data_IF_129017380888
#
_entry.id   IF_129017380888
#
_cell.length_a   1.000
_cell.length_b   1.000
_cell.length_c   1.000
_cell.angle_alpha   90.00
_cell.angle_beta   90.00
_cell.angle_gamma   90.00
#
_symmetry.space_group_name_H-M   'P 1'
#
loop_
_entity.id
_entity.type
_entity.pdbx_description
1 polymer ?
2 water ?
#
# COMPACT_ATOMS: atom_id res chain seq x y z
N UNK A 1 21.60 20.66 -12.52
CA UNK A 1 20.57 19.90 -11.76
C UNK A 1 21.24 19.16 -10.61
N UNK A 2 20.63 19.24 -9.43
CA UNK A 2 21.17 18.56 -8.25
C UNK A 2 20.25 17.41 -7.87
N UNK A 3 20.86 16.26 -7.57
CA UNK A 3 20.09 15.07 -7.22
C UNK A 3 20.46 14.52 -5.85
N UNK A 4 19.50 14.50 -4.93
CA UNK A 4 19.74 13.97 -3.61
C UNK A 4 19.36 12.50 -3.57
N UNK A 5 20.29 11.66 -3.15
CA UNK A 5 20.07 10.23 -3.05
C UNK A 5 20.27 9.87 -1.58
N UNK A 6 19.21 9.39 -0.92
CA UNK A 6 19.34 9.03 0.49
C UNK A 6 19.29 7.52 0.71
N UNK A 7 19.91 7.10 1.81
CA UNK A 7 19.93 5.70 2.17
C UNK A 7 19.65 5.58 3.65
N UNK A 8 19.85 4.39 4.21
CA UNK A 8 19.63 4.15 5.62
C UNK A 8 20.73 3.29 6.22
N UNK A 9 20.93 3.45 7.52
CA UNK A 9 21.93 2.68 8.25
C UNK A 9 21.33 1.28 8.52
N UNK A 10 22.14 0.35 9.05
CA UNK A 10 21.67 -1.01 9.35
C UNK A 10 20.60 -1.03 10.43
N UNK A 11 19.71 -2.01 10.38
CA UNK A 11 18.65 -2.12 11.37
C UNK A 11 18.03 -3.52 11.40
N UNK A 12 17.12 -3.72 12.36
CA UNK A 12 16.42 -4.98 12.51
C UNK A 12 17.22 -6.25 12.66
N UNK A 13 18.42 -6.17 13.21
CA UNK A 13 19.22 -7.37 13.40
C UNK A 13 20.26 -7.63 12.32
N UNK A 14 20.16 -6.91 11.20
CA UNK A 14 21.12 -7.07 10.12
C UNK A 14 22.26 -6.08 10.33
N UNK A 15 23.49 -6.55 10.12
CA UNK A 15 24.66 -5.71 10.30
C UNK A 15 24.97 -4.74 9.16
N UNK A 16 24.29 -4.91 8.03
CA UNK A 16 24.54 -4.05 6.89
C UNK A 16 23.27 -3.62 6.18
N UNK A 17 23.35 -2.48 5.50
CA UNK A 17 22.24 -1.98 4.71
C UNK A 17 22.88 -1.60 3.38
N UNK A 18 22.58 -2.37 2.32
CA UNK A 18 23.14 -2.11 0.99
C UNK A 18 22.89 -0.73 0.38
N UNK A 19 21.90 0.01 0.90
CA UNK A 19 21.63 1.34 0.36
C UNK A 19 22.84 2.23 0.62
N UNK A 20 23.60 1.92 1.67
CA UNK A 20 24.79 2.70 1.99
C UNK A 20 25.81 2.49 0.87
N UNK A 21 25.98 1.24 0.45
CA UNK A 21 26.92 0.93 -0.63
C UNK A 21 26.49 1.59 -1.95
N UNK A 22 25.19 1.61 -2.20
CA UNK A 22 24.66 2.21 -3.42
C UNK A 22 24.89 3.71 -3.44
N UNK A 23 24.54 4.37 -2.34
CA UNK A 23 24.71 5.81 -2.24
C UNK A 23 26.17 6.19 -2.41
N UNK A 24 27.06 5.48 -1.74
CA UNK A 24 28.48 5.77 -1.85
C UNK A 24 28.96 5.59 -3.28
N UNK A 25 28.59 4.47 -3.90
CA UNK A 25 29.01 4.18 -5.26
C UNK A 25 28.56 5.23 -6.27
N UNK A 26 27.27 5.56 -6.25
CA UNK A 26 26.74 6.53 -7.20
C UNK A 26 27.13 7.98 -6.94
N UNK A 27 27.35 8.34 -5.68
CA UNK A 27 27.75 9.71 -5.39
C UNK A 27 29.18 9.92 -5.88
N UNK A 28 29.98 8.86 -5.83
CA UNK A 28 31.37 8.94 -6.28
C UNK A 28 31.49 9.03 -7.80
N UNK A 29 30.61 8.35 -8.51
CA UNK A 29 30.66 8.34 -9.98
C UNK A 29 29.85 9.43 -10.67
N UNK A 30 28.78 9.90 -10.02
CA UNK A 30 27.93 10.93 -10.59
C UNK A 30 28.06 12.21 -9.77
N UNK A 31 28.81 13.20 -10.28
CA UNK A 31 29.02 14.47 -9.56
C UNK A 31 27.78 15.28 -9.18
N UNK A 32 26.71 15.17 -9.95
CA UNK A 32 25.49 15.93 -9.63
C UNK A 32 24.70 15.27 -8.52
N UNK A 33 25.18 14.13 -8.03
CA UNK A 33 24.51 13.41 -6.97
C UNK A 33 25.08 13.75 -5.60
N UNK A 34 24.20 14.05 -4.65
CA UNK A 34 24.58 14.35 -3.29
C UNK A 34 24.02 13.20 -2.46
N UNK A 35 24.88 12.53 -1.71
CA UNK A 35 24.42 11.41 -0.90
C UNK A 35 24.31 11.70 0.58
N UNK A 36 23.29 11.11 1.20
CA UNK A 36 23.05 11.28 2.63
C UNK A 36 22.46 10.00 3.18
N UNK A 37 23.05 9.48 4.25
CA UNK A 37 22.56 8.27 4.88
C UNK A 37 21.76 8.67 6.11
N UNK A 38 20.51 8.26 6.17
CA UNK A 38 19.63 8.59 7.28
C UNK A 38 19.67 7.51 8.37
N UNK A 39 19.52 7.92 9.64
CA UNK A 39 19.53 6.97 10.75
C UNK A 39 18.16 6.30 10.80
N UNK A 40 18.08 5.07 11.29
CA UNK A 40 16.79 4.41 11.38
C UNK A 40 16.18 4.82 12.71
N UNK A 41 15.71 6.07 12.74
CA UNK A 41 15.10 6.71 13.90
C UNK A 41 14.09 7.72 13.38
N UNK A 42 12.83 7.59 13.80
CA UNK A 42 11.82 8.52 13.32
C UNK A 42 12.17 9.95 13.67
N UNK A 43 12.55 10.18 14.92
CA UNK A 43 12.92 11.51 15.38
C UNK A 43 14.15 12.08 14.66
N UNK A 44 15.23 11.32 14.65
CA UNK A 44 16.46 11.78 14.02
C UNK A 44 16.43 11.82 12.50
N UNK A 45 15.69 10.90 11.88
CA UNK A 45 15.59 10.88 10.43
C UNK A 45 14.79 12.08 9.95
N UNK A 46 13.72 12.44 10.65
CA UNK A 46 12.91 13.59 10.27
C UNK A 46 13.75 14.86 10.25
N UNK A 47 14.53 15.05 11.32
CA UNK A 47 15.38 16.22 11.42
C UNK A 47 16.45 16.23 10.32
N UNK A 48 17.14 15.11 10.16
CA UNK A 48 18.20 15.02 9.15
C UNK A 48 17.71 15.18 7.72
N UNK A 49 16.62 14.51 7.38
CA UNK A 49 16.06 14.60 6.03
C UNK A 49 15.59 16.00 5.69
N UNK A 50 14.86 16.64 6.59
CA UNK A 50 14.37 17.99 6.32
C UNK A 50 15.50 18.99 6.24
N UNK A 51 16.57 18.75 7.00
CA UNK A 51 17.72 19.65 6.98
C UNK A 51 18.45 19.58 5.64
N UNK A 52 18.77 18.36 5.19
CA UNK A 52 19.47 18.19 3.93
C UNK A 52 18.66 18.73 2.76
N UNK A 53 17.36 18.48 2.78
CA UNK A 53 16.49 18.97 1.71
C UNK A 53 16.57 20.49 1.65
N UNK A 54 16.56 21.13 2.81
CA UNK A 54 16.62 22.59 2.88
C UNK A 54 17.98 23.12 2.47
N UNK A 55 19.05 22.46 2.90
CA UNK A 55 20.40 22.91 2.58
C UNK A 55 20.78 22.68 1.11
N UNK A 56 20.40 21.53 0.57
CA UNK A 56 20.72 21.20 -0.81
C UNK A 56 19.73 21.74 -1.84
N UNK A 57 18.45 21.78 -1.47
CA UNK A 57 17.41 22.25 -2.39
C UNK A 57 17.54 21.47 -3.69
N UNK A 58 17.53 20.14 -3.62
CA UNK A 58 17.66 19.29 -4.80
C UNK A 58 16.52 19.44 -5.80
N UNK A 59 16.80 19.17 -7.06
CA UNK A 59 15.79 19.24 -8.10
C UNK A 59 15.06 17.90 -8.08
N UNK A 60 15.79 16.85 -7.75
CA UNK A 60 15.25 15.50 -7.68
C UNK A 60 15.74 14.81 -6.42
N UNK A 61 14.87 14.06 -5.77
CA UNK A 61 15.26 13.30 -4.61
C UNK A 61 14.76 11.88 -4.77
N UNK A 62 15.65 10.92 -4.60
CA UNK A 62 15.26 9.53 -4.67
C UNK A 62 15.72 8.91 -3.36
N UNK A 63 14.76 8.46 -2.55
CA UNK A 63 15.06 7.84 -1.27
C UNK A 63 15.24 6.34 -1.50
N UNK A 64 16.24 5.76 -0.86
CA UNK A 64 16.50 4.33 -0.99
C UNK A 64 16.28 3.61 0.34
N UNK A 65 15.86 2.36 0.25
CA UNK A 65 15.66 1.57 1.44
C UNK A 65 15.88 0.11 1.14
N UNK A 66 16.15 -0.66 2.19
CA UNK A 66 16.33 -2.11 2.05
C UNK A 66 14.98 -2.72 2.41
N UNK A 67 14.54 -3.67 1.59
CA UNK A 67 13.27 -4.36 1.82
C UNK A 67 13.57 -5.84 2.02
N UNK A 68 13.91 -6.24 3.26
CA UNK A 68 14.23 -7.64 3.55
C UNK A 68 13.16 -8.60 3.04
N UNK A 69 13.57 -9.55 2.21
CA UNK A 69 12.62 -10.53 1.71
C UNK A 69 12.08 -10.30 0.32
N UNK A 70 12.19 -9.08 -0.21
CA UNK A 70 11.68 -8.83 -1.55
C UNK A 70 12.63 -9.43 -2.58
N UNK A 71 12.06 -9.85 -3.71
CA UNK A 71 12.82 -10.50 -4.78
C UNK A 71 13.29 -9.58 -5.92
N UNK A 72 12.56 -8.50 -6.14
CA UNK A 72 12.84 -7.54 -7.19
C UNK A 72 13.08 -6.16 -6.61
N UNK A 73 13.64 -5.27 -7.42
CA UNK A 73 13.82 -3.89 -6.98
C UNK A 73 12.40 -3.36 -7.04
N UNK A 74 11.98 -2.63 -6.01
CA UNK A 74 10.63 -2.09 -5.95
C UNK A 74 10.62 -0.57 -6.10
N UNK A 75 9.89 -0.08 -7.10
CA UNK A 75 9.78 1.34 -7.33
C UNK A 75 8.44 1.76 -6.73
N UNK A 76 8.48 2.43 -5.59
CA UNK A 76 7.27 2.83 -4.88
C UNK A 76 6.44 3.93 -5.51
N UNK A 77 5.13 3.77 -5.47
CA UNK A 77 4.24 4.77 -6.04
C UNK A 77 3.44 5.50 -5.00
N UNK A 78 3.32 4.92 -3.81
CA UNK A 78 2.49 5.52 -2.75
C UNK A 78 3.16 5.69 -1.39
N UNK A 79 3.13 6.90 -0.86
CA UNK A 79 3.65 7.21 0.46
C UNK A 79 2.41 7.54 1.29
N UNK A 80 2.24 6.89 2.44
CA UNK A 80 1.07 7.12 3.27
C UNK A 80 1.36 7.90 4.53
N UNK A 81 0.41 8.74 4.95
CA UNK A 81 0.55 9.57 6.13
C UNK A 81 0.30 8.75 7.40
N UNK A 82 1.16 7.78 7.64
CA UNK A 82 0.99 6.90 8.79
C UNK A 82 2.29 6.32 9.31
N UNK A 83 2.42 6.29 10.63
CA UNK A 83 3.58 5.67 11.27
C UNK A 83 2.98 4.51 12.04
N UNK A 84 3.38 3.29 11.69
CA UNK A 84 2.91 2.07 12.35
C UNK A 84 4.11 1.14 12.37
N UNK A 85 4.97 1.32 13.36
CA UNK A 85 6.19 0.52 13.49
C UNK A 85 5.94 -0.89 14.00
N UNK A 86 6.14 -1.87 13.12
CA UNK A 86 5.94 -3.27 13.49
C UNK A 86 7.12 -3.79 14.31
N UNK A 87 8.18 -2.98 14.36
CA UNK A 87 9.37 -3.27 15.16
C UNK A 87 9.88 -1.91 15.61
N UNK A 88 10.67 -1.87 16.69
CA UNK A 88 11.18 -0.58 17.16
C UNK A 88 12.25 -0.04 16.21
N UNK A 89 12.55 1.25 16.30
CA UNK A 89 13.60 1.81 15.45
C UNK A 89 14.89 1.65 16.25
N UNK A 90 16.02 2.10 15.71
CA UNK A 90 17.29 1.94 16.41
C UNK A 90 17.40 2.69 17.74
N UNK A 91 16.43 3.56 18.03
CA UNK A 91 16.45 4.28 19.30
C UNK A 91 15.50 3.62 20.30
N UNK A 92 14.86 2.54 19.86
CA UNK A 92 13.95 1.83 20.74
C UNK A 92 12.49 2.28 20.66
N UNK A 93 12.23 3.35 19.93
CA UNK A 93 10.87 3.87 19.78
C UNK A 93 10.06 3.01 18.82
N UNK A 94 8.77 2.85 19.11
CA UNK A 94 7.91 2.06 18.24
C UNK A 94 6.52 2.69 18.15
N UNK A 95 6.44 3.91 17.56
CA UNK A 95 5.18 4.62 17.42
C UNK A 95 4.18 3.91 16.51
N UNK A 96 2.89 4.04 16.83
CA UNK A 96 1.83 3.41 16.04
C UNK A 96 0.61 4.32 15.94
N UNK A 97 0.00 4.31 14.76
CA UNK A 97 -1.20 5.11 14.50
C UNK A 97 -1.01 6.59 14.79
N UNK A 98 0.10 7.11 14.29
CA UNK A 98 0.46 8.51 14.43
C UNK A 98 0.67 9.02 13.02
N UNK A 99 0.21 10.24 12.71
CA UNK A 99 0.40 10.78 11.36
C UNK A 99 1.84 11.26 11.22
N UNK A 100 2.32 11.32 9.99
CA UNK A 100 3.69 11.81 9.75
C UNK A 100 3.59 13.34 9.77
N UNK A 101 2.51 13.86 9.18
CA UNK A 101 2.25 15.28 9.16
C UNK A 101 0.78 15.52 9.49
N UNK A 102 0.54 16.17 10.63
CA UNK A 102 -0.81 16.47 11.06
C UNK A 102 -1.51 17.32 10.00
N UNK A 103 -2.66 16.85 9.51
CA UNK A 103 -3.39 17.60 8.51
C UNK A 103 -2.91 17.37 7.09
N UNK A 104 -1.85 16.58 6.93
CA UNK A 104 -1.34 16.31 5.59
C UNK A 104 -2.25 15.34 4.87
N UNK A 105 -2.14 15.23 3.53
CA UNK A 105 -3.01 14.30 2.80
C UNK A 105 -2.74 12.85 3.22
N UNK A 106 -3.75 12.00 3.07
CA UNK A 106 -3.61 10.60 3.45
C UNK A 106 -2.42 9.98 2.71
N UNK A 107 -2.17 10.42 1.48
CA UNK A 107 -1.05 9.90 0.72
C UNK A 107 -0.54 10.85 -0.34
N UNK A 108 0.64 10.54 -0.84
CA UNK A 108 1.29 11.28 -1.93
C UNK A 108 1.76 10.25 -2.94
N UNK A 109 1.52 10.50 -4.22
CA UNK A 109 2.00 9.60 -5.26
C UNK A 109 3.42 10.05 -5.60
N UNK A 110 4.30 9.10 -5.91
CA UNK A 110 5.66 9.43 -6.29
C UNK A 110 5.56 10.26 -7.57
N UNK A 111 6.44 11.23 -7.72
CA UNK A 111 6.40 12.08 -8.90
C UNK A 111 7.48 11.80 -9.94
N UNK A 112 8.43 10.92 -9.63
CA UNK A 112 9.42 10.56 -10.63
C UNK A 112 8.65 9.62 -11.57
N UNK A 113 9.17 9.39 -12.80
CA UNK A 113 8.49 8.50 -13.76
C UNK A 113 8.65 7.03 -13.36
N UNK A 114 7.87 6.61 -12.37
CA UNK A 114 7.95 5.25 -11.85
C UNK A 114 7.81 4.11 -12.84
N UNK A 115 6.79 4.12 -13.69
CA UNK A 115 6.63 3.02 -14.64
C UNK A 115 7.76 3.00 -15.67
N UNK A 116 8.15 4.18 -16.15
CA UNK A 116 9.22 4.27 -17.13
C UNK A 116 10.52 3.73 -16.52
N UNK A 117 10.74 4.04 -15.24
CA UNK A 117 11.92 3.57 -14.54
C UNK A 117 11.92 2.04 -14.42
N UNK A 118 10.77 1.47 -14.07
CA UNK A 118 10.67 0.02 -13.95
C UNK A 118 10.94 -0.65 -15.30
N UNK A 119 10.33 -0.13 -16.36
CA UNK A 119 10.54 -0.72 -17.68
C UNK A 119 11.99 -0.57 -18.15
N UNK A 120 12.64 0.53 -17.80
CA UNK A 120 14.03 0.73 -18.20
C UNK A 120 14.93 -0.25 -17.46
N UNK A 121 14.60 -0.54 -16.20
CA UNK A 121 15.39 -1.49 -15.43
C UNK A 121 15.27 -2.88 -16.07
N UNK A 122 14.03 -3.26 -16.41
CA UNK A 122 13.79 -4.56 -17.02
C UNK A 122 14.52 -4.69 -18.36
N UNK A 123 14.55 -3.62 -19.13
CA UNK A 123 15.23 -3.63 -20.42
C UNK A 123 16.72 -3.91 -20.23
N UNK A 124 17.22 -3.63 -19.03
CA UNK A 124 18.63 -3.86 -18.71
C UNK A 124 18.84 -5.15 -17.93
N UNK A 125 17.82 -6.00 -17.93
CA UNK A 125 17.90 -7.29 -17.26
C UNK A 125 17.79 -7.27 -15.75
N UNK A 126 17.26 -6.18 -15.20
CA UNK A 126 17.13 -6.05 -13.75
C UNK A 126 15.70 -6.33 -13.30
N UNK A 127 15.50 -7.34 -12.43
CA UNK A 127 14.14 -7.63 -11.96
C UNK A 127 13.61 -6.41 -11.20
N UNK A 128 12.54 -5.81 -11.71
CA UNK A 128 11.97 -4.63 -11.08
C UNK A 128 10.46 -4.65 -11.21
N UNK A 129 9.80 -4.04 -10.23
CA UNK A 129 8.35 -3.98 -10.22
C UNK A 129 7.87 -2.72 -9.51
N UNK A 130 6.64 -2.32 -9.82
CA UNK A 130 6.02 -1.17 -9.17
C UNK A 130 5.47 -1.70 -7.85
N UNK A 131 5.50 -0.87 -6.82
CA UNK A 131 4.98 -1.25 -5.51
C UNK A 131 4.01 -0.18 -5.03
N UNK A 132 2.95 -0.59 -4.34
CA UNK A 132 1.96 0.35 -3.84
C UNK A 132 1.94 0.56 -2.33
N UNK A 133 2.89 -0.08 -1.65
CA UNK A 133 3.07 0.13 -0.22
C UNK A 133 4.56 0.06 0.08
N UNK A 134 5.06 1.11 0.71
CA UNK A 134 6.46 1.21 1.09
C UNK A 134 6.58 0.88 2.57
N UNK A 135 5.52 0.27 3.11
CA UNK A 135 5.51 -0.06 4.53
C UNK A 135 5.05 1.15 5.33
N UNK A 136 5.17 1.08 6.64
CA UNK A 136 4.77 2.18 7.51
C UNK A 136 5.84 2.43 8.57
N UNK A 137 7.07 2.09 8.20
CA UNK A 137 8.25 2.24 9.06
C UNK A 137 9.06 3.45 8.56
N UNK A 138 10.38 3.42 8.73
CA UNK A 138 11.23 4.53 8.31
C UNK A 138 11.27 4.84 6.81
N UNK A 139 11.17 3.81 5.98
CA UNK A 139 11.20 4.01 4.55
C UNK A 139 10.03 4.85 4.05
N UNK A 140 8.81 4.44 4.43
CA UNK A 140 7.62 5.18 4.03
C UNK A 140 7.71 6.60 4.62
N UNK A 141 8.25 6.67 5.84
CA UNK A 141 8.40 7.93 6.56
C UNK A 141 9.21 8.92 5.72
N UNK A 142 10.38 8.49 5.24
CA UNK A 142 11.23 9.34 4.42
C UNK A 142 10.56 9.68 3.09
N UNK A 143 9.88 8.69 2.50
CA UNK A 143 9.21 8.91 1.23
C UNK A 143 8.15 10.01 1.35
N UNK A 144 7.32 9.92 2.39
CA UNK A 144 6.24 10.89 2.60
C UNK A 144 6.78 12.29 2.87
N UNK A 145 7.75 12.40 3.77
CA UNK A 145 8.32 13.69 4.11
C UNK A 145 8.93 14.37 2.88
N UNK A 146 9.57 13.57 2.02
CA UNK A 146 10.19 14.12 0.82
C UNK A 146 9.12 14.63 -0.15
N UNK A 147 8.09 13.84 -0.38
CA UNK A 147 7.02 14.26 -1.30
C UNK A 147 6.21 15.42 -0.72
N UNK A 148 6.07 15.45 0.60
CA UNK A 148 5.33 16.52 1.27
C UNK A 148 6.09 17.84 1.16
N UNK A 149 7.41 17.78 1.32
CA UNK A 149 8.23 18.98 1.22
C UNK A 149 8.15 19.51 -0.21
N UNK A 150 8.10 18.61 -1.18
CA UNK A 150 8.00 19.00 -2.57
C UNK A 150 6.68 19.74 -2.83
N UNK A 151 5.60 19.15 -2.34
CA UNK A 151 4.27 19.72 -2.50
C UNK A 151 4.05 21.05 -1.79
N UNK A 152 4.68 21.22 -0.64
CA UNK A 152 4.51 22.43 0.14
C UNK A 152 5.57 23.51 -0.06
N UNK A 153 6.81 23.10 -0.32
CA UNK A 153 7.88 24.07 -0.51
C UNK A 153 8.45 24.19 -1.91
N UNK A 154 8.12 23.24 -2.79
CA UNK A 154 8.61 23.32 -4.15
C UNK A 154 9.92 22.62 -4.44
N UNK A 155 10.52 22.02 -3.42
CA UNK A 155 11.77 21.29 -3.59
C UNK A 155 11.73 20.00 -2.77
N UNK A 156 12.13 18.87 -3.37
CA UNK A 156 12.58 18.73 -4.76
C UNK A 156 11.41 18.94 -5.70
N UNK A 157 11.70 18.99 -7.00
CA UNK A 157 10.66 19.16 -8.00
C UNK A 157 9.90 17.85 -8.16
N UNK A 158 10.65 16.75 -8.21
CA UNK A 158 10.05 15.42 -8.31
C UNK A 158 10.81 14.48 -7.37
N UNK A 159 10.13 13.44 -6.91
CA UNK A 159 10.76 12.50 -5.99
C UNK A 159 10.09 11.13 -5.98
N UNK A 160 10.78 10.17 -5.39
CA UNK A 160 10.25 8.82 -5.29
C UNK A 160 11.10 7.99 -4.34
N UNK A 161 10.71 6.73 -4.16
CA UNK A 161 11.42 5.83 -3.26
C UNK A 161 11.68 4.51 -3.97
N UNK A 162 12.86 3.93 -3.74
CA UNK A 162 13.19 2.65 -4.34
C UNK A 162 13.70 1.71 -3.27
N UNK A 163 13.08 0.54 -3.17
CA UNK A 163 13.48 -0.47 -2.21
C UNK A 163 14.30 -1.52 -2.97
N UNK A 164 15.34 -2.03 -2.32
CA UNK A 164 16.17 -3.05 -2.93
C UNK A 164 16.22 -4.29 -2.04
N UNK A 165 16.38 -5.47 -2.64
CA UNK A 165 16.46 -6.72 -1.88
C UNK A 165 17.77 -6.82 -1.11
N UNK A 166 17.88 -7.84 -0.26
CA UNK A 166 19.11 -8.08 0.46
C UNK A 166 20.15 -8.42 -0.61
N UNK A 167 21.41 -8.12 -0.34
CA UNK A 167 22.46 -8.50 -1.28
C UNK A 167 22.83 -9.93 -0.83
N UNK A 168 23.46 -10.73 -1.71
CA UNK A 168 23.83 -12.10 -1.39
C UNK A 168 24.58 -12.32 -0.08
N UNK A 169 25.51 -11.44 0.23
CA UNK A 169 26.31 -11.54 1.45
C UNK A 169 25.48 -11.41 2.72
N UNK A 170 24.25 -10.92 2.60
CA UNK A 170 23.38 -10.74 3.75
C UNK A 170 22.48 -11.92 4.10
N UNK A 171 22.42 -12.91 3.20
CA UNK A 171 21.53 -14.05 3.43
C UNK A 171 22.20 -15.41 3.50
N UNK A 172 23.52 -15.44 3.73
CA UNK A 172 24.23 -16.70 3.79
C UNK A 172 23.71 -17.65 4.86
N UNK A 173 23.10 -17.10 5.91
CA UNK A 173 22.56 -17.93 6.98
C UNK A 173 21.05 -17.79 7.09
N UNK A 174 20.42 -17.26 6.04
CA UNK A 174 18.97 -17.08 6.03
C UNK A 174 18.32 -18.02 5.02
N UNK A 175 17.56 -18.98 5.53
CA UNK A 175 16.90 -19.95 4.67
C UNK A 175 15.79 -19.32 3.84
N UNK A 176 15.67 -19.79 2.59
CA UNK A 176 14.63 -19.35 1.68
C UNK A 176 14.43 -17.83 1.64
N UNK A 177 15.54 -17.10 1.67
CA UNK A 177 15.52 -15.65 1.64
C UNK A 177 16.15 -15.15 0.35
N UNK A 178 15.39 -14.43 -0.48
CA UNK A 178 15.91 -13.90 -1.76
C UNK A 178 16.94 -12.80 -1.65
N UNK A 179 17.77 -12.68 -2.69
CA UNK A 179 18.80 -11.65 -2.73
C UNK A 179 19.05 -11.21 -4.16
N UNK A 180 19.78 -10.11 -4.30
CA UNK A 180 20.12 -9.55 -5.60
C UNK A 180 21.51 -8.94 -5.47
N UNK A 181 22.34 -9.14 -6.49
CA UNK A 181 23.71 -8.62 -6.47
C UNK A 181 23.75 -7.10 -6.33
N UNK A 182 24.74 -6.61 -5.59
CA UNK A 182 24.91 -5.18 -5.37
C UNK A 182 25.09 -4.46 -6.70
N UNK A 183 25.85 -5.06 -7.62
CA UNK A 183 26.06 -4.45 -8.92
C UNK A 183 24.75 -4.19 -9.67
N UNK A 184 23.80 -5.12 -9.62
CA UNK A 184 22.52 -4.92 -10.29
C UNK A 184 21.74 -3.83 -9.59
N UNK A 185 21.81 -3.81 -8.26
CA UNK A 185 21.09 -2.81 -7.49
C UNK A 185 21.64 -1.42 -7.79
N UNK A 186 22.95 -1.30 -7.89
CA UNK A 186 23.56 -0.01 -8.20
C UNK A 186 23.13 0.41 -9.61
N UNK A 187 23.15 -0.54 -10.55
CA UNK A 187 22.76 -0.25 -11.91
C UNK A 187 21.30 0.20 -11.98
N UNK A 188 20.44 -0.48 -11.22
CA UNK A 188 19.03 -0.14 -11.21
C UNK A 188 18.80 1.28 -10.72
N UNK A 189 19.45 1.64 -9.63
CA UNK A 189 19.28 2.98 -9.08
C UNK A 189 19.88 4.02 -10.03
N UNK A 190 20.99 3.66 -10.68
CA UNK A 190 21.62 4.59 -11.63
C UNK A 190 20.60 4.88 -12.75
N UNK A 191 19.94 3.82 -13.22
CA UNK A 191 18.93 3.94 -14.26
C UNK A 191 17.78 4.84 -13.77
N UNK A 192 17.37 4.65 -12.51
CA UNK A 192 16.29 5.46 -11.95
C UNK A 192 16.67 6.94 -11.96
N UNK A 193 17.89 7.22 -11.57
CA UNK A 193 18.37 8.60 -11.53
C UNK A 193 18.36 9.21 -12.94
N UNK A 194 18.96 8.51 -13.88
CA UNK A 194 19.04 9.00 -15.25
C UNK A 194 17.67 9.20 -15.92
N UNK A 195 16.75 8.26 -15.69
CA UNK A 195 15.42 8.37 -16.28
C UNK A 195 14.66 9.55 -15.69
N UNK A 196 14.77 9.73 -14.37
CA UNK A 196 14.09 10.85 -13.72
C UNK A 196 14.70 12.16 -14.18
N UNK A 197 16.02 12.16 -14.32
CA UNK A 197 16.77 13.34 -14.76
C UNK A 197 16.35 13.74 -16.16
N UNK A 198 16.29 12.76 -17.06
CA UNK A 198 15.89 13.02 -18.44
C UNK A 198 14.46 13.57 -18.48
N UNK A 199 13.57 12.93 -17.73
CA UNK A 199 12.17 13.35 -17.68
C UNK A 199 12.04 14.81 -17.24
N UNK A 200 12.75 15.17 -16.17
CA UNK A 200 12.70 16.53 -15.67
C UNK A 200 13.30 17.54 -16.64
N UNK A 201 14.40 17.15 -17.27
CA UNK A 201 15.08 18.02 -18.23
C UNK A 201 14.18 18.36 -19.41
N UNK A 202 13.58 17.35 -20.01
CA UNK A 202 12.71 17.57 -21.16
C UNK A 202 11.50 18.41 -20.81
N UNK A 203 11.04 18.33 -19.57
CA UNK A 203 9.88 19.10 -19.14
C UNK A 203 10.27 20.55 -18.90
N UNK A 204 11.57 20.82 -18.91
CA UNK A 204 12.07 22.18 -18.70
C UNK A 204 12.58 22.83 -19.98
N UNK A 205 12.52 22.11 -21.10
CA UNK A 205 12.97 22.64 -22.38
C UNK A 205 11.80 23.03 -23.28
N UNK A 206 10.60 22.63 -22.88
CA UNK A 206 9.38 22.91 -23.64
C UNK A 206 9.24 24.40 -23.97
N UNK B 1 -30.21 1.43 11.94
CA UNK B 1 -28.83 1.00 11.56
C UNK B 1 -28.88 0.10 10.34
N UNK B 2 -28.23 0.53 9.27
CA UNK B 2 -28.17 -0.23 8.04
C UNK B 2 -26.72 -0.52 7.68
N UNK B 3 -26.39 -1.79 7.47
CA UNK B 3 -25.04 -2.18 7.15
C UNK B 3 -24.98 -2.86 5.78
N UNK B 4 -24.20 -2.29 4.87
CA UNK B 4 -24.05 -2.89 3.55
C UNK B 4 -22.77 -3.71 3.51
N UNK B 5 -22.91 -4.97 3.12
CA UNK B 5 -21.77 -5.88 3.01
C UNK B 5 -21.67 -6.27 1.54
N UNK B 6 -20.55 -5.98 0.90
CA UNK B 6 -20.39 -6.34 -0.50
C UNK B 6 -19.36 -7.44 -0.70
N UNK B 7 -19.53 -8.18 -1.79
CA UNK B 7 -18.60 -9.25 -2.13
C UNK B 7 -18.32 -9.20 -3.60
N UNK B 8 -17.64 -10.22 -4.12
CA UNK B 8 -17.31 -10.29 -5.55
C UNK B 8 -17.55 -11.67 -6.12
N UNK B 9 -17.80 -11.71 -7.42
CA UNK B 9 -18.02 -12.97 -8.14
C UNK B 9 -16.66 -13.62 -8.36
N UNK B 10 -16.63 -14.87 -8.86
CA UNK B 10 -15.37 -15.57 -9.11
C UNK B 10 -14.55 -14.90 -10.21
N UNK B 11 -13.22 -15.00 -10.12
CA UNK B 11 -12.35 -14.39 -11.13
C UNK B 11 -10.97 -15.03 -11.22
N UNK B 12 -10.23 -14.62 -12.25
CA UNK B 12 -8.87 -15.10 -12.45
C UNK B 12 -8.60 -16.58 -12.52
N UNK B 13 -9.59 -17.38 -12.95
CA UNK B 13 -9.37 -18.81 -13.05
C UNK B 13 -10.08 -19.64 -12.00
N UNK B 14 -10.27 -19.07 -10.81
CA UNK B 14 -10.95 -19.79 -9.74
C UNK B 14 -12.46 -19.73 -10.01
N UNK B 15 -13.16 -20.82 -9.78
CA UNK B 15 -14.60 -20.84 -10.03
C UNK B 15 -15.44 -20.47 -8.83
N UNK B 16 -14.79 -20.01 -7.76
CA UNK B 16 -15.50 -19.64 -6.56
C UNK B 16 -14.86 -18.45 -5.84
N UNK B 17 -15.70 -17.65 -5.19
CA UNK B 17 -15.23 -16.51 -4.40
C UNK B 17 -15.97 -16.62 -3.08
N UNK B 18 -15.25 -17.00 -2.01
CA UNK B 18 -15.84 -17.16 -0.67
C UNK B 18 -16.56 -15.95 -0.10
N UNK B 19 -16.32 -14.76 -0.65
CA UNK B 19 -17.01 -13.59 -0.14
C UNK B 19 -18.50 -13.73 -0.44
N UNK B 20 -18.84 -14.49 -1.46
CA UNK B 20 -20.25 -14.70 -1.79
C UNK B 20 -20.89 -15.50 -0.66
N UNK B 21 -20.17 -16.52 -0.19
CA UNK B 21 -20.65 -17.35 0.91
C UNK B 21 -20.77 -16.54 2.19
N UNK B 22 -19.79 -15.67 2.43
CA UNK B 22 -19.79 -14.84 3.63
C UNK B 22 -20.97 -13.88 3.62
N UNK B 23 -21.15 -13.17 2.51
CA UNK B 23 -22.24 -12.21 2.39
C UNK B 23 -23.59 -12.89 2.58
N UNK B 24 -23.77 -14.05 1.95
CA UNK B 24 -25.03 -14.77 2.08
C UNK B 24 -25.29 -15.20 3.52
N UNK B 25 -24.26 -15.77 4.15
CA UNK B 25 -24.38 -16.24 5.52
C UNK B 25 -24.75 -15.15 6.51
N UNK B 26 -24.03 -14.03 6.47
CA UNK B 26 -24.29 -12.95 7.41
C UNK B 26 -25.55 -12.15 7.14
N UNK B 27 -25.96 -12.04 5.89
CA UNK B 27 -27.19 -11.29 5.58
C UNK B 27 -28.38 -12.08 6.09
N UNK B 28 -28.28 -13.40 6.07
CA UNK B 28 -29.37 -14.25 6.55
C UNK B 28 -29.44 -14.26 8.08
N UNK B 29 -28.29 -14.09 8.72
CA UNK B 29 -28.18 -14.09 10.18
C UNK B 29 -28.38 -12.75 10.86
N UNK B 30 -28.01 -11.67 10.18
CA UNK B 30 -28.12 -10.33 10.74
C UNK B 30 -29.06 -9.46 9.89
N UNK B 31 -30.26 -9.19 10.42
CA UNK B 31 -31.30 -8.39 9.75
C UNK B 31 -30.88 -7.02 9.22
N UNK B 32 -30.03 -6.32 9.97
CA UNK B 32 -29.59 -4.99 9.55
C UNK B 32 -28.55 -5.03 8.44
N UNK B 33 -28.14 -6.23 8.04
CA UNK B 33 -27.15 -6.38 6.98
C UNK B 33 -27.78 -6.62 5.62
N UNK B 34 -27.39 -5.78 4.66
CA UNK B 34 -27.86 -5.88 3.28
C UNK B 34 -26.65 -6.36 2.48
N UNK B 35 -26.83 -7.40 1.68
CA UNK B 35 -25.72 -7.93 0.91
C UNK B 35 -25.82 -7.65 -0.58
N UNK B 36 -24.67 -7.45 -1.21
CA UNK B 36 -24.61 -7.19 -2.64
C UNK B 36 -23.31 -7.77 -3.19
N UNK B 37 -23.41 -8.56 -4.25
CA UNK B 37 -22.23 -9.15 -4.87
C UNK B 37 -21.90 -8.35 -6.11
N UNK B 38 -20.69 -7.83 -6.18
CA UNK B 38 -20.27 -7.02 -7.33
C UNK B 38 -19.59 -7.87 -8.39
N UNK B 39 -19.72 -7.46 -9.66
CA UNK B 39 -19.07 -8.23 -10.73
C UNK B 39 -17.61 -7.82 -10.76
N UNK B 40 -16.72 -8.71 -11.21
CA UNK B 40 -15.32 -8.35 -11.30
C UNK B 40 -15.15 -7.68 -12.66
N UNK B 41 -15.59 -6.42 -12.70
CA UNK B 41 -15.57 -5.60 -13.89
C UNK B 41 -15.49 -4.15 -13.44
N UNK B 42 -14.48 -3.41 -13.88
CA UNK B 42 -14.35 -2.02 -13.48
C UNK B 42 -15.58 -1.20 -13.85
N UNK B 43 -16.04 -1.36 -15.08
CA UNK B 43 -17.19 -0.61 -15.57
C UNK B 43 -18.48 -0.97 -14.85
N UNK B 44 -18.81 -2.26 -14.80
CA UNK B 44 -20.04 -2.71 -14.17
C UNK B 44 -20.03 -2.68 -12.64
N UNK B 45 -18.85 -2.78 -12.04
CA UNK B 45 -18.77 -2.74 -10.60
C UNK B 45 -19.00 -1.31 -10.13
N UNK B 46 -18.47 -0.33 -10.86
CA UNK B 46 -18.67 1.06 -10.50
C UNK B 46 -20.16 1.37 -10.54
N UNK B 47 -20.82 0.95 -11.62
CA UNK B 47 -22.25 1.18 -11.77
C UNK B 47 -23.06 0.53 -10.65
N UNK B 48 -22.81 -0.75 -10.43
CA UNK B 48 -23.54 -1.49 -9.40
C UNK B 48 -23.30 -0.97 -7.99
N UNK B 49 -22.02 -0.75 -7.64
CA UNK B 49 -21.69 -0.25 -6.31
C UNK B 49 -22.31 1.10 -5.99
N UNK B 50 -22.18 2.05 -6.91
CA UNK B 50 -22.76 3.37 -6.66
C UNK B 50 -24.27 3.30 -6.59
N UNK B 51 -24.86 2.42 -7.38
CA UNK B 51 -26.32 2.28 -7.35
C UNK B 51 -26.80 1.74 -6.02
N UNK B 52 -26.17 0.67 -5.54
CA UNK B 52 -26.58 0.08 -4.27
C UNK B 52 -26.36 1.04 -3.10
N UNK B 53 -25.27 1.78 -3.13
CA UNK B 53 -25.00 2.74 -2.06
C UNK B 53 -26.11 3.78 -2.03
N UNK B 54 -26.53 4.23 -3.20
CA UNK B 54 -27.58 5.21 -3.33
C UNK B 54 -28.93 4.65 -2.91
N UNK B 55 -29.21 3.41 -3.32
CA UNK B 55 -30.49 2.80 -2.98
C UNK B 55 -30.60 2.41 -1.50
N UNK B 56 -29.49 1.95 -0.92
CA UNK B 56 -29.50 1.54 0.47
C UNK B 56 -29.21 2.62 1.51
N UNK B 57 -28.33 3.57 1.17
CA UNK B 57 -27.96 4.63 2.09
C UNK B 57 -27.49 4.00 3.41
N UNK B 58 -26.58 3.03 3.32
CA UNK B 58 -26.08 2.37 4.53
C UNK B 58 -25.36 3.33 5.45
N UNK B 59 -25.33 2.99 6.74
CA UNK B 59 -24.65 3.80 7.73
C UNK B 59 -23.21 3.30 7.79
N UNK B 60 -23.05 2.01 7.49
CA UNK B 60 -21.74 1.36 7.47
C UNK B 60 -21.64 0.46 6.24
N UNK B 61 -20.49 0.49 5.57
CA UNK B 61 -20.27 -0.38 4.43
C UNK B 61 -18.95 -1.08 4.64
N UNK B 62 -18.98 -2.40 4.50
CA UNK B 62 -17.76 -3.19 4.62
C UNK B 62 -17.66 -3.97 3.32
N UNK B 63 -16.67 -3.62 2.49
CA UNK B 63 -16.47 -4.29 1.22
C UNK B 63 -15.59 -5.51 1.47
N UNK B 64 -15.97 -6.65 0.90
CA UNK B 64 -15.18 -7.86 1.06
C UNK B 64 -14.53 -8.27 -0.25
N UNK B 65 -13.42 -8.97 -0.15
CA UNK B 65 -12.74 -9.44 -1.33
C UNK B 65 -11.88 -10.64 -1.01
N UNK B 66 -11.59 -11.42 -2.04
CA UNK B 66 -10.74 -12.59 -1.90
C UNK B 66 -9.32 -12.14 -2.23
N UNK B 67 -8.36 -12.53 -1.41
CA UNK B 67 -6.96 -12.20 -1.64
C UNK B 67 -6.20 -13.51 -1.78
N UNK B 68 -6.14 -14.05 -3.01
CA UNK B 68 -5.43 -15.30 -3.26
C UNK B 68 -4.00 -15.29 -2.75
N UNK B 69 -3.68 -16.25 -1.89
CA UNK B 69 -2.33 -16.34 -1.37
C UNK B 69 -2.10 -15.76 0.01
N UNK B 70 -2.97 -14.88 0.49
CA UNK B 70 -2.77 -14.32 1.82
C UNK B 70 -3.09 -15.38 2.88
N UNK B 71 -2.38 -15.31 3.99
CA UNK B 71 -2.51 -16.26 5.10
C UNK B 71 -3.49 -15.87 6.19
N UNK B 72 -3.64 -14.56 6.41
CA UNK B 72 -4.51 -14.00 7.44
C UNK B 72 -5.61 -13.15 6.82
N UNK B 73 -6.63 -12.85 7.62
CA UNK B 73 -7.70 -11.96 7.15
C UNK B 73 -6.99 -10.61 7.17
N UNK B 74 -7.18 -9.81 6.12
CA UNK B 74 -6.54 -8.51 6.02
C UNK B 74 -7.55 -7.39 6.16
N UNK B 75 -7.34 -6.53 7.15
CA UNK B 75 -8.23 -5.39 7.36
C UNK B 75 -7.49 -4.21 6.74
N UNK B 76 -7.97 -3.78 5.57
CA UNK B 76 -7.33 -2.70 4.82
C UNK B 76 -7.45 -1.31 5.42
N UNK B 77 -6.37 -0.55 5.37
CA UNK B 77 -6.40 0.81 5.89
C UNK B 77 -6.28 1.87 4.81
N UNK B 78 -5.80 1.48 3.64
CA UNK B 78 -5.59 2.45 2.57
C UNK B 78 -6.19 2.10 1.21
N UNK B 79 -6.96 3.02 0.66
CA UNK B 79 -7.54 2.88 -0.68
C UNK B 79 -6.82 3.92 -1.53
N UNK B 80 -6.25 3.51 -2.65
CA UNK B 80 -5.53 4.46 -3.50
C UNK B 80 -6.31 4.79 -4.77
N UNK B 81 -6.16 6.03 -5.22
CA UNK B 81 -6.85 6.53 -6.41
C UNK B 81 -6.09 6.08 -7.65
N UNK B 82 -6.08 4.78 -7.89
CA UNK B 82 -5.35 4.22 -9.01
C UNK B 82 -5.89 2.89 -9.49
N UNK B 83 -5.94 2.74 -10.81
CA UNK B 83 -6.34 1.49 -11.42
C UNK B 83 -5.10 1.02 -12.17
N UNK B 84 -4.56 -0.12 -11.74
CA UNK B 84 -3.39 -0.71 -12.38
C UNK B 84 -3.65 -2.21 -12.35
N UNK B 85 -4.39 -2.69 -13.35
CA UNK B 85 -4.77 -4.10 -13.44
C UNK B 85 -3.64 -4.99 -13.91
N UNK B 86 -3.17 -5.87 -13.02
CA UNK B 86 -2.09 -6.80 -13.35
C UNK B 86 -2.64 -7.97 -14.16
N UNK B 87 -3.96 -8.02 -14.25
CA UNK B 87 -4.68 -9.05 -15.02
C UNK B 87 -5.98 -8.38 -15.44
N UNK B 88 -6.57 -8.81 -16.57
CA UNK B 88 -7.82 -8.22 -17.02
C UNK B 88 -8.99 -8.55 -16.08
N UNK B 89 -10.06 -7.78 -16.16
CA UNK B 89 -11.23 -8.07 -15.34
C UNK B 89 -12.03 -9.11 -16.13
N UNK B 90 -13.20 -9.51 -15.62
CA UNK B 90 -14.00 -10.51 -16.31
C UNK B 90 -14.57 -10.01 -17.64
N UNK B 91 -14.41 -8.73 -17.93
CA UNK B 91 -14.90 -8.16 -19.18
C UNK B 91 -13.77 -7.99 -20.18
N UNK B 92 -12.57 -8.42 -19.81
CA UNK B 92 -11.42 -8.31 -20.70
C UNK B 92 -10.74 -6.96 -20.66
N UNK B 93 -11.17 -6.08 -19.75
CA UNK B 93 -10.57 -4.77 -19.63
C UNK B 93 -9.41 -4.80 -18.66
N UNK B 94 -8.30 -4.18 -19.04
CA UNK B 94 -7.11 -4.13 -18.19
C UNK B 94 -6.52 -2.73 -18.19
N UNK B 95 -7.22 -1.77 -17.57
CA UNK B 95 -6.74 -0.39 -17.51
C UNK B 95 -5.51 -0.23 -16.61
N UNK B 96 -4.65 0.72 -16.96
CA UNK B 96 -3.45 0.98 -16.18
C UNK B 96 -3.16 2.47 -16.08
N UNK B 97 -2.72 2.88 -14.90
CA UNK B 97 -2.38 4.27 -14.63
C UNK B 97 -3.52 5.23 -14.90
N UNK B 98 -4.72 4.85 -14.47
CA UNK B 98 -5.90 5.66 -14.63
C UNK B 98 -6.46 5.95 -13.25
N UNK B 99 -6.89 7.18 -12.99
CA UNK B 99 -7.44 7.50 -11.68
C UNK B 99 -8.82 6.87 -11.55
N UNK B 100 -9.26 6.64 -10.32
CA UNK B 100 -10.58 6.08 -10.09
C UNK B 100 -11.54 7.25 -10.15
N UNK B 101 -11.14 8.36 -9.54
CA UNK B 101 -11.92 9.58 -9.53
C UNK B 101 -11.00 10.73 -9.89
N UNK B 102 -11.25 11.37 -11.03
CA UNK B 102 -10.45 12.50 -11.48
C UNK B 102 -10.50 13.61 -10.44
N UNK B 103 -9.34 14.02 -9.95
CA UNK B 103 -9.28 15.07 -8.95
C UNK B 103 -9.49 14.59 -7.52
N UNK B 104 -9.73 13.29 -7.35
CA UNK B 104 -9.94 12.76 -6.03
C UNK B 104 -8.63 12.64 -5.26
N UNK B 105 -8.67 12.50 -3.93
CA UNK B 105 -7.43 12.38 -3.16
C UNK B 105 -6.64 11.14 -3.55
N UNK B 106 -5.32 11.24 -3.42
CA UNK B 106 -4.44 10.13 -3.75
C UNK B 106 -4.88 8.89 -2.99
N UNK B 107 -5.38 9.09 -1.78
CA UNK B 107 -5.84 7.98 -0.96
C UNK B 107 -6.91 8.37 0.03
N UNK B 108 -7.63 7.36 0.48
CA UNK B 108 -8.64 7.50 1.52
C UNK B 108 -8.29 6.46 2.56
N UNK B 109 -8.28 6.86 3.84
CA UNK B 109 -8.01 5.92 4.91
C UNK B 109 -9.35 5.27 5.26
N UNK B 110 -9.33 4.00 5.64
CA UNK B 110 -10.56 3.32 6.02
C UNK B 110 -11.06 4.02 7.29
N UNK B 111 -12.37 4.15 7.43
CA UNK B 111 -12.91 4.84 8.59
C UNK B 111 -13.55 3.95 9.66
N UNK B 112 -13.66 2.66 9.38
CA UNK B 112 -14.17 1.75 10.40
C UNK B 112 -12.97 1.58 11.35
N UNK B 113 -13.20 1.12 12.58
CA UNK B 113 -12.12 0.93 13.56
C UNK B 113 -11.23 -0.27 13.22
N UNK B 114 -10.38 -0.09 12.23
CA UNK B 114 -9.51 -1.15 11.75
C UNK B 114 -8.64 -1.90 12.76
N UNK B 115 -7.89 -1.18 13.60
CA UNK B 115 -7.05 -1.88 14.56
C UNK B 115 -7.89 -2.63 15.59
N UNK B 116 -8.96 -1.99 16.04
CA UNK B 116 -9.85 -2.61 17.02
C UNK B 116 -10.44 -3.90 16.46
N UNK B 117 -10.78 -3.87 15.18
CA UNK B 117 -11.35 -5.04 14.52
C UNK B 117 -10.31 -6.15 14.45
N UNK B 118 -9.09 -5.81 14.05
CA UNK B 118 -8.03 -6.79 13.98
C UNK B 118 -7.76 -7.43 15.34
N UNK B 119 -7.69 -6.62 16.39
CA UNK B 119 -7.44 -7.15 17.72
C UNK B 119 -8.58 -8.02 18.26
N UNK B 120 -9.81 -7.68 17.91
CA UNK B 120 -10.96 -8.46 18.38
C UNK B 120 -10.98 -9.81 17.64
N UNK B 121 -10.58 -9.80 16.37
CA UNK B 121 -10.52 -11.05 15.61
C UNK B 121 -9.50 -11.97 16.26
N UNK B 122 -8.32 -11.42 16.56
CA UNK B 122 -7.25 -12.18 17.20
C UNK B 122 -7.67 -12.71 18.56
N UNK B 123 -8.41 -11.91 19.31
CA UNK B 123 -8.89 -12.31 20.63
C UNK B 123 -9.78 -13.54 20.50
N UNK B 124 -10.41 -13.68 19.34
CA UNK B 124 -11.29 -14.81 19.06
C UNK B 124 -10.64 -15.94 18.29
N UNK B 125 -9.30 -15.95 18.28
CA UNK B 125 -8.56 -17.00 17.60
C UNK B 125 -8.50 -16.93 16.08
N UNK B 126 -8.78 -15.75 15.52
CA UNK B 126 -8.77 -15.59 14.07
C UNK B 126 -7.54 -14.84 13.58
N UNK B 127 -6.70 -15.48 12.73
CA UNK B 127 -5.51 -14.80 12.23
C UNK B 127 -5.95 -13.58 11.43
N UNK B 128 -5.56 -12.40 11.91
CA UNK B 128 -5.93 -11.15 11.27
C UNK B 128 -4.79 -10.17 11.37
N UNK B 129 -4.70 -9.29 10.38
CA UNK B 129 -3.63 -8.29 10.36
C UNK B 129 -4.08 -7.05 9.61
N UNK B 130 -3.45 -5.92 9.91
CA UNK B 130 -3.74 -4.68 9.20
C UNK B 130 -2.96 -4.75 7.90
N UNK B 131 -3.52 -4.19 6.84
CA UNK B 131 -2.87 -4.16 5.53
C UNK B 131 -2.89 -2.72 5.01
N UNK B 132 -1.82 -2.32 4.33
CA UNK B 132 -1.75 -0.97 3.80
C UNK B 132 -1.85 -0.88 2.27
N UNK B 133 -2.12 -2.02 1.64
CA UNK B 133 -2.37 -2.02 0.20
C UNK B 133 -3.45 -3.05 -0.09
N UNK B 134 -4.52 -2.60 -0.73
CA UNK B 134 -5.62 -3.48 -1.10
C UNK B 134 -5.45 -3.86 -2.56
N UNK B 135 -4.25 -3.60 -3.09
CA UNK B 135 -4.00 -3.90 -4.49
C UNK B 135 -4.46 -2.72 -5.33
N UNK B 136 -4.48 -2.90 -6.65
CA UNK B 136 -4.92 -1.83 -7.55
C UNK B 136 -5.85 -2.39 -8.61
N UNK B 137 -6.57 -3.45 -8.21
CA UNK B 137 -7.54 -4.15 -9.06
C UNK B 137 -8.96 -3.79 -8.60
N UNK B 138 -9.90 -4.71 -8.75
CA UNK B 138 -11.29 -4.46 -8.36
C UNK B 138 -11.53 -4.22 -6.87
N UNK B 139 -10.77 -4.89 -6.02
CA UNK B 139 -10.95 -4.73 -4.57
C UNK B 139 -10.63 -3.30 -4.14
N UNK B 140 -9.46 -2.80 -4.50
CA UNK B 140 -9.10 -1.43 -4.14
C UNK B 140 -10.10 -0.45 -4.76
N UNK B 141 -10.53 -0.77 -5.98
CA UNK B 141 -11.49 0.04 -6.73
C UNK B 141 -12.77 0.26 -5.92
N UNK B 142 -13.33 -0.84 -5.41
CA UNK B 142 -14.55 -0.77 -4.61
C UNK B 142 -14.30 -0.05 -3.29
N UNK B 143 -13.15 -0.31 -2.68
CA UNK B 143 -12.82 0.32 -1.41
C UNK B 143 -12.78 1.84 -1.57
N UNK B 144 -12.07 2.30 -2.61
CA UNK B 144 -11.94 3.72 -2.87
C UNK B 144 -13.27 4.38 -3.19
N UNK B 145 -14.06 3.79 -4.08
CA UNK B 145 -15.35 4.36 -4.44
C UNK B 145 -16.28 4.45 -3.24
N UNK B 146 -16.22 3.46 -2.35
CA UNK B 146 -17.06 3.48 -1.17
C UNK B 146 -16.65 4.60 -0.22
N UNK B 147 -15.36 4.73 0.03
CA UNK B 147 -14.88 5.79 0.92
C UNK B 147 -15.07 7.17 0.30
N UNK B 148 -14.97 7.26 -1.03
CA UNK B 148 -15.17 8.51 -1.73
C UNK B 148 -16.62 8.94 -1.65
N UNK B 149 -17.53 7.98 -1.77
CA UNK B 149 -18.94 8.30 -1.69
C UNK B 149 -19.28 8.77 -0.28
N UNK B 150 -18.64 8.17 0.71
CA UNK B 150 -18.84 8.55 2.10
C UNK B 150 -18.40 10.00 2.31
N UNK B 151 -17.22 10.34 1.79
CA UNK B 151 -16.66 11.67 1.94
C UNK B 151 -17.40 12.77 1.20
N UNK B 152 -17.96 12.44 0.04
CA UNK B 152 -18.65 13.43 -0.78
C UNK B 152 -20.17 13.45 -0.66
N UNK B 153 -20.78 12.33 -0.31
CA UNK B 153 -22.24 12.27 -0.20
C UNK B 153 -22.77 12.01 1.21
N UNK B 154 -21.90 11.62 2.13
CA UNK B 154 -22.35 11.39 3.50
C UNK B 154 -22.78 9.98 3.87
N UNK B 155 -22.84 9.10 2.88
CA UNK B 155 -23.22 7.71 3.12
C UNK B 155 -22.27 6.80 2.36
N UNK B 156 -21.75 5.75 3.03
CA UNK B 156 -22.01 5.41 4.42
C UNK B 156 -21.27 6.39 5.33
N UNK B 157 -21.52 6.29 6.64
CA UNK B 157 -20.84 7.17 7.60
C UNK B 157 -19.39 6.70 7.74
N UNK B 158 -19.20 5.39 7.85
CA UNK B 158 -17.87 4.82 7.94
C UNK B 158 -17.81 3.59 7.05
N UNK B 159 -16.61 3.25 6.59
CA UNK B 159 -16.44 2.12 5.69
C UNK B 159 -15.03 1.55 5.72
N UNK B 160 -14.89 0.37 5.12
CA UNK B 160 -13.59 -0.26 5.07
C UNK B 160 -13.65 -1.47 4.17
N UNK B 161 -12.49 -2.12 3.99
CA UNK B 161 -12.39 -3.29 3.15
C UNK B 161 -11.69 -4.41 3.90
N UNK B 162 -12.18 -5.63 3.72
CA UNK B 162 -11.59 -6.79 4.38
C UNK B 162 -11.34 -7.86 3.33
N UNK B 163 -10.09 -8.30 3.25
CA UNK B 163 -9.69 -9.35 2.31
C UNK B 163 -9.61 -10.65 3.08
N UNK B 164 -10.09 -11.73 2.47
CA UNK B 164 -10.04 -13.03 3.11
C UNK B 164 -9.22 -13.99 2.26
N UNK B 165 -8.56 -14.97 2.89
CA UNK B 165 -7.76 -15.96 2.17
C UNK B 165 -8.68 -16.92 1.42
N UNK B 166 -8.08 -17.77 0.60
CA UNK B 166 -8.83 -18.80 -0.12
C UNK B 166 -9.41 -19.68 0.98
N UNK B 167 -10.52 -20.35 0.71
CA UNK B 167 -11.05 -21.30 1.68
C UNK B 167 -10.39 -22.62 1.24
N UNK B 168 -10.30 -23.61 2.15
CA UNK B 168 -9.66 -24.89 1.83
C UNK B 168 -10.07 -25.60 0.54
N UNK B 169 -11.35 -25.57 0.22
CA UNK B 169 -11.85 -26.21 -0.99
C UNK B 169 -11.30 -25.61 -2.27
N UNK B 170 -10.70 -24.42 -2.16
CA UNK B 170 -10.16 -23.72 -3.31
C UNK B 170 -8.69 -24.00 -3.64
N UNK B 171 -7.97 -24.65 -2.73
CA UNK B 171 -6.54 -24.88 -2.95
C UNK B 171 -6.13 -26.35 -2.99
N UNK B 172 -7.09 -27.23 -3.23
CA UNK B 172 -6.80 -28.66 -3.27
C UNK B 172 -5.73 -29.04 -4.28
N UNK B 173 -5.64 -28.30 -5.38
CA UNK B 173 -4.64 -28.58 -6.39
C UNK B 173 -3.61 -27.46 -6.50
N UNK B 174 -3.59 -26.57 -5.50
CA UNK B 174 -2.65 -25.46 -5.50
C UNK B 174 -1.52 -25.73 -4.50
N UNK B 175 -0.31 -25.82 -5.02
CA UNK B 175 0.87 -26.07 -4.22
C UNK B 175 1.26 -24.89 -3.34
N UNK B 176 1.63 -25.17 -2.09
CA UNK B 176 2.07 -24.16 -1.14
C UNK B 176 1.19 -22.91 -1.13
N UNK B 177 -0.13 -23.12 -1.13
CA UNK B 177 -1.07 -22.01 -1.13
C UNK B 177 -1.91 -22.08 0.14
N UNK B 178 -1.82 -21.03 0.98
CA UNK B 178 -2.55 -20.96 2.24
C UNK B 178 -4.07 -20.81 2.10
N UNK B 179 -4.78 -21.27 3.12
CA UNK B 179 -6.23 -21.17 3.14
C UNK B 179 -6.72 -20.97 4.57
N UNK B 180 -8.01 -20.62 4.69
CA UNK B 180 -8.64 -20.41 5.99
C UNK B 180 -10.08 -20.90 5.87
N UNK B 181 -10.56 -21.59 6.89
CA UNK B 181 -11.92 -22.11 6.88
C UNK B 181 -12.95 -21.01 6.71
N UNK B 182 -14.00 -21.33 5.95
CA UNK B 182 -15.07 -20.38 5.71
C UNK B 182 -15.68 -19.93 7.02
N UNK B 183 -15.83 -20.87 7.95
CA UNK B 183 -16.42 -20.57 9.25
C UNK B 183 -15.65 -19.46 9.97
N UNK B 184 -14.32 -19.51 9.93
CA UNK B 184 -13.50 -18.49 10.59
C UNK B 184 -13.64 -17.15 9.87
N UNK B 185 -13.71 -17.20 8.55
CA UNK B 185 -13.83 -15.98 7.77
C UNK B 185 -15.16 -15.32 8.07
N UNK B 186 -16.23 -16.10 8.17
CA UNK B 186 -17.54 -15.56 8.48
C UNK B 186 -17.52 -14.94 9.88
N UNK B 187 -16.92 -15.65 10.83
CA UNK B 187 -16.83 -15.15 12.19
C UNK B 187 -16.04 -13.85 12.23
N UNK B 188 -14.95 -13.79 11.47
CA UNK B 188 -14.13 -12.59 11.45
C UNK B 188 -14.90 -11.39 10.92
N UNK B 189 -15.61 -11.58 9.81
CA UNK B 189 -16.39 -10.49 9.22
C UNK B 189 -17.53 -10.08 10.15
N UNK B 190 -18.11 -11.05 10.85
CA UNK B 190 -19.20 -10.73 11.79
C UNK B 190 -18.63 -9.82 12.88
N UNK B 191 -17.43 -10.16 13.35
CA UNK B 191 -16.76 -9.36 14.37
C UNK B 191 -16.53 -7.94 13.86
N UNK B 192 -16.05 -7.82 12.63
CA UNK B 192 -15.81 -6.52 12.03
C UNK B 192 -17.08 -5.69 12.04
N UNK B 193 -18.20 -6.30 11.67
CA UNK B 193 -19.48 -5.62 11.63
C UNK B 193 -19.89 -5.13 13.01
N UNK B 194 -19.82 -6.02 14.00
CA UNK B 194 -20.21 -5.68 15.36
C UNK B 194 -19.33 -4.59 15.97
N UNK B 195 -18.02 -4.70 15.76
CA UNK B 195 -17.10 -3.70 16.31
C UNK B 195 -17.32 -2.34 15.65
N UNK B 196 -17.53 -2.33 14.33
CA UNK B 196 -17.76 -1.08 13.63
C UNK B 196 -19.07 -0.47 14.12
N UNK B 197 -20.07 -1.33 14.31
CA UNK B 197 -21.37 -0.90 14.79
C UNK B 197 -21.26 -0.27 16.16
N UNK B 198 -20.47 -0.90 17.04
CA UNK B 198 -20.28 -0.38 18.39
C UNK B 198 -19.57 0.97 18.38
N UNK B 199 -18.53 1.08 17.55
CA UNK B 199 -17.76 2.32 17.46
C UNK B 199 -18.63 3.47 16.95
N UNK B 200 -19.45 3.21 15.95
CA UNK B 200 -20.32 4.25 15.40
C UNK B 200 -21.33 4.69 16.44
N UNK B 201 -21.88 3.73 17.18
CA UNK B 201 -22.86 4.05 18.21
C UNK B 201 -22.24 4.87 19.33
N UNK B 202 -21.06 4.46 19.79
CA UNK B 202 -20.38 5.17 20.87
C UNK B 202 -19.99 6.59 20.47
N UNK B 203 -19.64 6.79 19.21
CA UNK B 203 -19.24 8.10 18.72
C UNK B 203 -20.42 9.07 18.64
N UNK B 204 -21.63 8.52 18.72
CA UNK B 204 -22.84 9.32 18.66
C UNK B 204 -23.47 9.57 20.02
N UNK B 205 -22.83 9.08 21.08
CA UNK B 205 -23.34 9.26 22.44
C UNK B 205 -22.95 10.62 23.00
N UNK B 206 -23.32 10.86 24.26
CA UNK B 206 -23.04 12.12 24.95
C UNK B 206 -23.28 13.37 24.10
#
# INVERSE_FOLDING_TARGET
>A
MKILLTGFEPFGGDDKNPTMDIVEALSERIPEVVGEILPVSFKRAREKLLKVLDDVRPDITINLGLAPGRTHISVERVAVNMIDARIPDNDGEQPKDEPIVEGGPAAYFATIPTREIVEEMKKNGIPAVLSYTAGTYLCNFAMYLTLHTSATKGYPKIAGFIHVPYTPDQVLEKKNTPSMSLDLEIKGVEIAIRVAQSALHSSQLR
>B
MKILLTGFEPFGGDDKNPTMDIVEALSERIPEVVGEILPVSFKRAREKLLKVLDDVRPDITINLGLAPGRTHISVERVAVNMIDARIPDNDGEQPKDEPIVEGGPAAYFATIPTREIVEEMKKNGIPAVLSYTAGTYLCNFAMYLTLHTSATKGYPKIAGFIHVPYTPDQVLEKKNTPSMSLDLEIKGVEIAIRVAQSALHSSQLR
#
